data_IF_217274261570
#
_entry.id   IF_217274261570
#
_cell.length_a   1.000
_cell.length_b   1.000
_cell.length_c   1.000
_cell.angle_alpha   90.00
_cell.angle_beta   90.00
_cell.angle_gamma   90.00
#
_symmetry.space_group_name_H-M   'P 1'
#
loop_
_entity.id
_entity.type
_entity.pdbx_description
1 polymer ?
#
# COMPACT_ATOMS: atom_id res chain seq x y z
N UNK A 1 10.84 -22.33 30.27
CA UNK A 1 9.96 -22.62 28.92
C UNK A 1 9.27 -21.12 28.73
N UNK A 2 8.53 -20.89 29.92
CA UNK A 2 7.64 -19.48 29.34
C UNK A 2 8.67 -18.49 28.86
N UNK A 3 9.94 -17.89 29.34
CA UNK A 3 10.90 -17.19 29.47
C UNK A 3 11.03 -17.54 27.75
N UNK A 4 11.52 -18.90 27.15
CA UNK A 4 11.56 -18.59 25.58
C UNK A 4 10.44 -18.77 25.09
N UNK A 5 9.68 -19.15 25.15
CA UNK A 5 8.32 -18.69 24.11
C UNK A 5 8.00 -17.63 24.11
N UNK A 6 8.43 -16.42 25.04
CA UNK A 6 8.20 -14.80 25.02
C UNK A 6 9.35 -14.03 24.31
N UNK A 7 10.42 -14.72 24.72
CA UNK A 7 11.33 -14.01 23.89
C UNK A 7 11.68 -14.57 22.36
N UNK A 8 10.76 -15.63 21.67
CA UNK A 8 10.84 -16.39 20.43
C UNK A 8 9.72 -15.41 19.93
N UNK A 9 8.50 -14.68 20.95
CA UNK A 9 7.26 -14.60 20.42
C UNK A 9 8.00 -13.06 19.92
N UNK A 10 8.84 -12.67 20.77
CA UNK A 10 9.44 -10.96 20.64
C UNK A 10 10.23 -10.81 19.14
N UNK A 11 11.02 -12.04 19.19
CA UNK A 11 11.91 -11.95 18.35
C UNK A 11 11.01 -12.17 16.57
N UNK A 12 9.63 -12.47 16.94
CA UNK A 12 8.79 -12.79 15.76
C UNK A 12 8.38 -11.70 15.31
N UNK A 13 7.53 -11.06 16.10
CA UNK A 13 7.21 -9.27 16.36
C UNK A 13 7.94 -8.56 15.71
N UNK A 14 9.83 -8.29 16.03
CA UNK A 14 10.48 -7.46 15.71
C UNK A 14 10.96 -7.90 14.43
N UNK A 15 10.90 -8.96 13.89
CA UNK A 15 11.20 -9.55 12.56
C UNK A 15 9.88 -8.88 11.52
N UNK A 16 9.00 -9.22 12.33
CA UNK A 16 7.60 -8.67 11.20
C UNK A 16 7.79 -7.05 10.89
N UNK A 17 7.54 -6.24 11.95
CA UNK A 17 8.05 -5.09 12.40
C UNK A 17 9.14 -4.60 10.84
N UNK A 18 10.24 -5.25 11.52
CA UNK A 18 11.31 -4.86 10.09
C UNK A 18 11.06 -4.78 8.93
N UNK A 19 9.96 -5.93 8.38
CA UNK A 19 9.49 -6.66 7.29
C UNK A 19 8.34 -4.96 6.62
N UNK A 20 7.91 -4.80 7.62
CA UNK A 20 6.59 -3.67 7.22
C UNK A 20 7.51 -2.53 6.96
N UNK A 21 8.38 -2.22 8.04
CA UNK A 21 9.12 -0.89 7.78
C UNK A 21 9.49 -0.85 6.45
N UNK A 22 10.20 -1.96 6.35
CA UNK A 22 10.98 -2.47 4.66
C UNK A 22 10.17 -2.23 3.51
N UNK A 23 9.30 -2.74 3.54
CA UNK A 23 7.94 -2.66 2.74
C UNK A 23 7.58 -0.98 2.45
N UNK A 24 7.44 -0.14 3.67
CA UNK A 24 6.82 0.71 3.28
C UNK A 24 8.03 2.24 2.86
N UNK A 25 9.42 2.05 3.25
CA UNK A 25 10.25 2.81 2.99
C UNK A 25 10.41 2.31 1.55
N UNK A 26 10.81 1.11 1.17
CA UNK A 26 10.51 0.71 -0.57
C UNK A 26 8.92 1.11 -1.52
N UNK A 27 8.01 0.87 -0.80
CA UNK A 27 6.56 1.51 -1.24
C UNK A 27 6.97 3.15 -1.49
N UNK A 28 7.68 3.67 -0.61
CA UNK A 28 7.70 5.18 -0.53
C UNK A 28 8.31 5.43 -2.08
N UNK A 29 9.11 4.85 -2.47
CA UNK A 29 9.94 5.22 -3.74
C UNK A 29 8.84 4.98 -5.38
N UNK A 30 8.08 4.61 -5.22
CA UNK A 30 7.13 3.83 -5.87
C UNK A 30 6.38 5.33 -6.75
N UNK A 31 6.11 6.27 -5.90
CA UNK A 31 6.10 7.61 -6.84
C UNK A 31 6.83 8.84 -7.49
N UNK A 32 7.64 9.12 -6.61
CA UNK A 32 8.58 9.85 -7.27
C UNK A 32 8.73 9.13 -8.46
N UNK A 33 9.51 7.68 -8.36
CA UNK A 33 10.07 6.78 -10.20
C UNK A 33 8.72 7.06 -10.49
N UNK A 34 7.80 7.01 -10.52
CA UNK A 34 6.81 6.75 -11.48
C UNK A 34 6.54 8.08 -12.05
N UNK A 35 6.26 9.08 -11.51
CA UNK A 35 5.99 10.43 -11.74
C UNK A 35 7.13 10.46 -12.50
N UNK A 36 8.11 10.31 -12.41
CA UNK A 36 9.81 10.75 -13.59
C UNK A 36 9.00 10.11 -14.94
N UNK A 37 8.81 8.98 -15.07
CA UNK A 37 8.69 8.04 -16.01
C UNK A 37 7.19 8.75 -16.91
N UNK A 38 6.06 9.15 -16.11
CA UNK A 38 5.01 9.67 -16.44
C UNK A 38 5.10 11.21 -16.85
N UNK A 39 6.03 11.81 -16.62
CA UNK A 39 6.23 12.96 -17.34
C UNK A 39 7.08 12.77 -18.41
N UNK A 40 7.59 11.36 -18.62
CA UNK A 40 8.34 11.37 -19.61
C UNK A 40 7.33 11.10 -20.90
N UNK A 41 5.83 11.01 -20.94
CA UNK A 41 5.38 10.69 -21.32
C UNK A 41 4.65 9.29 -21.63
N UNK A 42 4.74 8.63 -20.31
CA UNK A 42 3.75 7.27 -19.94
C UNK A 42 2.42 7.53 -19.43
N UNK A 43 2.00 6.52 -19.91
CA UNK A 43 0.67 6.84 -19.41
C UNK A 43 0.64 6.16 -18.11
N UNK A 44 -0.41 6.65 -16.87
CA UNK A 44 -0.49 5.94 -15.96
C UNK A 44 -0.35 4.30 -15.99
N UNK A 45 -1.60 3.52 -16.62
CA UNK A 45 -2.09 1.97 -16.98
C UNK A 45 -0.82 1.45 -17.29
N UNK A 46 -0.02 1.95 -18.28
CA UNK A 46 1.11 1.39 -19.04
C UNK A 46 2.37 1.42 -18.04
N UNK A 47 2.59 2.59 -17.71
CA UNK A 47 3.27 2.49 -15.77
C UNK A 47 3.35 1.40 -14.75
N UNK A 48 1.80 1.11 -15.00
CA UNK A 48 1.19 0.53 -13.75
C UNK A 48 1.09 -1.09 -14.56
N UNK A 49 0.93 -1.38 -15.63
CA UNK A 49 0.88 -3.07 -16.73
C UNK A 49 2.49 -3.19 -16.46
N UNK A 50 3.31 -2.58 -17.18
CA UNK A 50 4.81 -2.79 -17.11
C UNK A 50 5.36 -3.76 -15.93
N UNK A 51 5.17 -2.65 -14.79
CA UNK A 51 5.94 -2.95 -13.03
C UNK A 51 5.43 -3.72 -12.78
N UNK A 52 3.90 -4.37 -12.85
CA UNK A 52 2.97 -5.36 -12.14
C UNK A 52 4.06 -6.53 -13.52
N UNK A 53 3.52 -6.51 -14.39
CA UNK A 53 4.14 -7.55 -15.22
C UNK A 53 5.58 -7.89 -15.23
N UNK A 54 6.59 -7.09 -15.21
CA UNK A 54 7.51 -7.56 -15.21
C UNK A 54 7.92 -7.67 -13.08
N UNK A 55 7.67 -7.41 -12.22
CA UNK A 55 7.41 -7.54 -10.88
C UNK A 55 6.99 -9.59 -10.94
N UNK A 56 5.76 -10.04 -11.51
CA UNK A 56 5.28 -10.92 -11.69
C UNK A 56 6.22 -11.84 -12.65
N UNK A 57 7.01 -11.40 -13.44
CA UNK A 57 8.00 -11.99 -14.41
C UNK A 57 9.45 -12.48 -13.83
N UNK A 58 9.80 -11.56 -12.78
CA UNK A 58 11.13 -11.53 -11.74
C UNK A 58 10.26 -12.64 -10.82
N UNK A 59 9.47 -12.66 -10.10
CA UNK A 59 8.86 -13.59 -8.88
C UNK A 59 8.08 -15.27 -9.08
N UNK A 60 7.59 -14.93 -10.49
CA UNK A 60 7.57 -16.63 -10.58
C UNK A 60 8.17 -17.41 -10.87
N UNK A 61 9.47 -17.62 -12.09
CA UNK A 61 10.54 -18.12 -11.75
C UNK A 61 10.80 -18.49 -10.40
N UNK A 62 11.72 -17.48 -9.37
CA UNK A 62 11.56 -17.38 -8.38
C UNK A 62 10.97 -18.87 -7.27
N UNK A 63 9.70 -18.52 -7.37
CA UNK A 63 8.90 -19.59 -6.56
C UNK A 63 8.63 -20.71 -7.33
N UNK A 64 8.72 -21.19 -8.56
CA UNK A 64 8.40 -22.14 -9.77
C UNK A 64 9.99 -22.99 -8.62
N UNK A 65 11.08 -22.42 -9.28
CA UNK A 65 12.54 -22.92 -8.58
C UNK A 65 12.37 -23.20 -7.49
N UNK A 66 12.11 -22.20 -5.97
CA UNK A 66 12.31 -22.61 -5.04
C UNK A 66 10.88 -23.28 -4.04
N UNK A 67 10.01 -22.86 -4.35
CA UNK A 67 8.91 -23.42 -4.22
C UNK A 67 7.69 -24.05 -4.64
N UNK A 68 7.90 -24.53 -5.43
CA UNK A 68 7.37 -25.15 -6.80
C UNK A 68 5.05 -25.39 -6.05
N UNK A 69 5.49 -26.05 -5.41
CA UNK A 69 3.83 -26.70 -3.95
C UNK A 69 3.43 -25.90 -3.72
N UNK A 70 3.83 -23.79 -3.32
CA UNK A 70 3.34 -23.23 -2.55
C UNK A 70 2.22 -22.78 -3.83
N UNK A 71 2.74 -22.57 -5.26
CA UNK A 71 1.48 -22.35 -6.29
C UNK A 71 0.53 -23.42 -6.30
N UNK A 72 0.19 -24.25 -5.34
CA UNK A 72 -0.77 -24.74 -5.74
C UNK A 72 -2.31 -24.83 -4.89
N UNK A 73 -2.85 -23.37 -5.38
CA UNK A 73 -3.53 -23.18 -4.58
C UNK A 73 -5.04 -23.60 -5.14
N UNK A 74 -5.66 -24.07 -3.86
CA UNK A 74 -7.23 -24.57 -3.66
C UNK A 74 -8.33 -23.78 -4.96
N UNK A 75 -9.38 -24.22 -6.26
CA UNK A 75 -10.03 -23.63 -6.31
C UNK A 75 -11.16 -22.80 -4.79
N UNK A 76 -10.81 -23.05 -3.90
CA UNK A 76 -12.18 -22.55 -3.22
C UNK A 76 -11.17 -21.42 -2.68
N UNK A 77 -9.61 -21.03 -3.00
CA UNK A 77 -9.02 -19.75 -2.58
C UNK A 77 -8.88 -18.53 -3.89
N UNK A 78 -9.14 -19.25 -5.31
CA UNK A 78 -9.56 -18.29 -6.08
C UNK A 78 -10.36 -17.05 -5.72
N UNK A 79 -11.60 -16.84 -5.25
CA UNK A 79 -11.91 -15.56 -4.81
C UNK A 79 -10.89 -14.83 -4.10
N UNK A 80 -10.24 -14.93 -3.13
CA UNK A 80 -9.20 -14.07 -2.26
C UNK A 80 -8.01 -13.90 -3.49
N UNK A 81 -7.59 -14.80 -4.00
CA UNK A 81 -6.07 -14.61 -4.86
C UNK A 81 -7.15 -13.28 -6.21
N UNK A 82 -8.17 -13.26 -6.83
CA UNK A 82 -8.48 -12.78 -7.78
C UNK A 82 -8.94 -11.46 -7.22
N UNK A 83 -9.33 -11.50 -5.66
CA UNK A 83 -9.79 -10.20 -5.09
C UNK A 83 -8.39 -9.36 -4.68
N UNK A 84 -7.18 -9.83 -3.94
CA UNK A 84 -6.36 -9.97 -3.94
C UNK A 84 -5.65 -8.75 -4.76
N UNK A 85 -5.45 -9.98 -6.41
CA UNK A 85 -5.06 -9.37 -7.59
C UNK A 85 -5.80 -7.57 -7.85
N UNK A 86 -6.74 -7.88 -8.14
CA UNK A 86 -7.82 -6.71 -8.58
C UNK A 86 -7.59 -5.34 -7.39
N UNK A 87 -7.94 -5.86 -6.23
CA UNK A 87 -8.45 -4.31 -5.20
C UNK A 87 -6.48 -4.61 -4.71
N UNK A 88 -5.75 -4.96 -4.01
CA UNK A 88 -4.97 -5.27 -3.58
C UNK A 88 -3.53 -5.14 -4.11
N UNK A 89 -3.98 -5.48 -5.54
CA UNK A 89 -2.77 -5.19 -6.86
C UNK A 89 -3.21 -3.93 -7.32
N UNK A 90 -3.50 -4.08 -8.63
CA UNK A 90 -3.97 -3.32 -10.06
C UNK A 90 -4.93 -2.53 -9.18
N UNK A 91 -5.75 -2.44 -8.52
CA UNK A 91 -6.67 -1.03 -7.99
C UNK A 91 -5.50 -0.44 -7.10
N UNK A 92 -5.03 -0.31 -6.32
CA UNK A 92 -3.61 0.41 -5.96
C UNK A 92 -3.23 1.45 -6.87
N UNK A 93 -2.88 0.23 -7.58
CA UNK A 93 -1.88 0.72 -8.17
C UNK A 93 -2.05 1.53 -9.28
N UNK A 94 -3.22 1.15 -9.99
CA UNK A 94 -3.63 2.02 -10.99
C UNK A 94 -4.27 3.94 -10.81
N UNK A 95 -4.84 3.42 -9.49
CA UNK A 95 -5.69 4.36 -9.03
C UNK A 95 -4.57 5.52 -8.49
N UNK A 96 -3.50 4.92 -7.66
CA UNK A 96 -2.46 5.85 -7.30
C UNK A 96 -1.56 6.52 -8.45
N UNK A 97 -1.58 6.07 -9.32
CA UNK A 97 -0.73 6.42 -10.55
C UNK A 97 -1.35 7.59 -11.19
N UNK A 98 -3.06 7.17 -11.15
CA UNK A 98 -3.84 8.22 -11.70
C UNK A 98 -3.65 9.62 -11.61
N UNK A 99 -4.00 9.20 -9.96
CA UNK A 99 -3.49 10.43 -8.75
C UNK A 99 -2.57 11.10 -8.81
N UNK A 100 -1.46 10.07 -9.30
CA UNK A 100 0.13 10.59 -8.67
C UNK A 100 0.16 11.98 -9.95
N UNK A 101 -0.46 11.51 -11.48
CA UNK A 101 -0.40 11.92 -13.05
C UNK A 101 -0.73 13.75 -12.89
N UNK A 102 -1.83 13.79 -12.21
CA UNK A 102 -2.65 14.80 -11.57
C UNK A 102 -2.46 15.67 -10.55
N UNK A 103 -2.25 15.25 -9.60
CA UNK A 103 -1.80 16.02 -8.01
C UNK A 103 -0.30 15.58 -7.62
N UNK A 104 -0.28 16.67 -6.57
CA UNK A 104 1.20 16.38 -6.44
C UNK A 104 1.51 14.83 -5.56
N UNK A 105 2.58 14.48 -5.21
CA UNK A 105 2.99 13.06 -4.73
C UNK A 105 2.56 13.21 -3.24
N UNK A 106 2.64 14.08 -2.73
CA UNK A 106 2.28 14.24 -1.23
C UNK A 106 1.02 14.33 -1.02
N UNK A 107 -0.06 14.72 -1.49
CA UNK A 107 -1.48 14.80 -1.64
C UNK A 107 -2.15 13.63 -1.78
N UNK A 108 -1.26 12.92 -2.84
CA UNK A 108 -1.35 11.54 -3.26
C UNK A 108 -1.66 10.41 -2.40
N UNK A 109 -0.19 10.68 -1.66
CA UNK A 109 0.30 10.00 -0.57
C UNK A 109 -0.71 9.91 0.50
N UNK A 110 -1.20 11.25 1.08
CA UNK A 110 -1.69 11.45 1.84
C UNK A 110 -2.93 11.16 1.56
N UNK A 111 -3.83 10.62 0.74
CA UNK A 111 -5.36 10.37 0.26
C UNK A 111 -4.67 8.74 0.78
N UNK A 112 -4.02 8.05 -0.25
CA UNK A 112 -3.67 6.67 0.01
C UNK A 112 -3.48 6.62 1.87
N UNK A 113 -2.85 7.12 2.45
CA UNK A 113 -2.95 6.41 3.94
C UNK A 113 -3.98 7.24 4.62
N UNK A 114 -4.94 7.12 3.89
CA UNK A 114 -6.37 7.32 4.63
C UNK A 114 -6.91 5.60 4.88
N UNK A 115 -6.75 4.31 4.17
CA UNK A 115 -6.14 3.01 4.05
C UNK A 115 -6.39 2.96 5.34
N UNK A 116 -5.48 3.02 6.42
CA UNK A 116 -5.61 2.68 8.20
C UNK A 116 -6.90 2.65 8.58
N UNK A 117 -7.49 4.25 7.98
CA UNK A 117 -8.89 4.56 8.69
C UNK A 117 -9.61 3.78 8.32
N UNK A 118 -9.81 3.49 6.91
CA UNK A 118 -10.94 2.95 6.31
C UNK A 118 -11.22 1.41 6.64
N UNK A 119 -9.69 0.87 7.09
CA UNK A 119 -9.38 -0.72 7.88
C UNK A 119 -10.23 -0.88 9.21
N UNK A 120 -10.12 0.30 9.90
CA UNK A 120 -10.46 0.99 11.27
C UNK A 120 -12.01 0.60 11.32
N UNK A 121 -12.90 1.72 10.29
CA UNK A 121 -13.88 1.45 9.78
C UNK A 121 -14.31 -0.04 9.01
N UNK A 122 -13.72 -0.35 8.39
CA UNK A 122 -14.16 -1.98 8.42
C UNK A 122 -14.68 -2.87 9.70
N UNK A 123 -13.51 -2.83 10.71
CA UNK A 123 -12.93 -3.52 11.88
C UNK A 123 -14.74 -3.56 12.54
N UNK A 124 -14.95 -1.86 12.88
CA UNK A 124 -16.42 -1.10 13.34
C UNK A 124 -17.39 -1.99 13.01
N UNK A 125 -17.93 -2.11 11.18
CA UNK A 125 -19.01 -2.06 10.72
C UNK A 125 -19.19 -3.86 10.60
N UNK A 126 -17.89 -4.12 10.04
CA UNK A 126 -18.02 -5.77 9.63
C UNK A 126 -17.84 -6.77 10.84
N UNK A 127 -16.93 -6.53 11.73
CA UNK A 127 -16.33 -7.41 12.96
C UNK A 127 -17.02 -6.68 14.50
N UNK A 128 -17.74 -5.95 14.27
CA UNK A 128 -18.51 -5.36 15.08
C UNK A 128 -18.12 -4.94 16.42
N UNK A 129 -16.99 -4.46 16.17
CA UNK A 129 -16.01 -4.18 17.69
C UNK A 129 -16.12 -2.73 17.84
N UNK A 130 -16.58 -2.29 19.19
CA UNK A 130 -16.97 -1.05 19.43
C UNK A 130 -15.46 -0.23 19.92
N UNK A 131 -15.79 0.84 18.97
CA UNK A 131 -14.52 1.85 18.43
C UNK A 131 -14.77 2.90 19.84
N UNK A 132 -14.23 3.39 20.58
CA UNK A 132 -13.58 4.12 21.69
C UNK A 132 -13.66 5.92 20.76
N UNK A 133 -14.18 6.45 21.23
CA UNK A 133 -14.57 8.19 21.02
C UNK A 133 -13.43 8.70 20.21
N UNK A 134 -11.93 8.83 20.81
CA UNK A 134 -10.46 9.07 20.37
C UNK A 134 -10.61 8.22 18.84
N UNK A 135 -11.16 7.54 18.01
CA UNK A 135 -11.15 6.97 16.81
C UNK A 135 -11.64 7.74 15.99
N UNK A 136 -13.04 8.15 16.63
CA UNK A 136 -13.89 9.49 15.83
C UNK A 136 -12.64 10.61 15.70
N UNK A 137 -12.89 11.16 16.71
CA UNK A 137 -11.84 12.36 16.92
C UNK A 137 -10.16 12.27 15.85
N UNK A 138 -9.82 10.82 15.43
CA UNK A 138 -8.73 10.45 15.08
C UNK A 138 -8.74 10.67 13.27
N UNK A 139 -10.26 10.25 13.15
CA UNK A 139 -10.64 10.18 11.77
C UNK A 139 -11.35 12.02 11.44
N UNK A 140 -11.68 12.42 12.33
CA UNK A 140 -11.59 14.08 12.25
C UNK A 140 -10.74 14.91 11.81
N UNK A 141 -9.52 14.43 12.40
CA UNK A 141 -8.21 15.31 12.26
C UNK A 141 -7.70 14.65 11.08
N UNK A 142 -8.24 13.47 10.52
CA UNK A 142 -7.43 13.19 8.99
C UNK A 142 -8.46 13.75 7.86
N UNK A 143 -9.71 13.89 8.27
CA UNK A 143 -10.74 14.72 6.96
C UNK A 143 -10.26 16.17 7.20
N UNK A 144 -10.08 16.96 8.11
CA UNK A 144 -9.45 17.90 8.21
C UNK A 144 -8.44 18.81 7.69
N UNK A 145 -7.24 17.20 7.90
CA UNK A 145 -6.06 17.68 7.12
C UNK A 145 -5.66 17.32 5.91
N UNK A 146 -7.02 16.27 5.64
CA UNK A 146 -7.15 16.07 4.10
C UNK A 146 -7.70 17.40 3.17
N UNK A 147 -8.53 18.61 4.17
CA UNK A 147 -8.88 18.87 3.41
C UNK A 147 -8.02 20.56 3.21
N UNK A 148 -6.86 20.50 4.21
CA UNK A 148 -6.39 21.10 4.03
C UNK A 148 -4.92 20.91 3.14
N UNK A 149 -4.89 19.57 2.63
CA UNK A 149 -3.87 19.29 2.02
C UNK A 149 -4.33 19.00 0.69
N UNK A 150 -5.88 18.89 0.51
CA UNK A 150 -6.04 19.42 -0.65
C UNK A 150 -6.82 20.62 -1.28
N UNK A 151 -6.54 21.61 -0.63
CA UNK A 151 -6.47 22.82 -0.83
C UNK A 151 -8.00 23.27 -1.50
N UNK A 152 -9.04 22.52 -0.92
CA UNK A 152 -10.47 22.38 -1.88
C UNK A 152 -10.64 23.84 -1.89
N UNK A 153 -10.65 25.28 -1.28
CA UNK A 153 -10.72 26.37 -1.87
C UNK A 153 -10.20 27.22 -2.85
N UNK A 154 -8.98 26.46 -3.24
CA UNK A 154 -8.46 27.11 -4.59
C UNK A 154 -8.85 26.13 -5.65
N UNK A 155 -10.14 26.70 -6.40
CA UNK A 155 -10.58 25.62 -7.61
C UNK A 155 -9.94 25.98 -8.86
N UNK A 156 -8.88 26.67 -9.09
CA UNK A 156 -7.93 26.70 -10.39
C UNK A 156 -7.01 25.36 -10.35
N UNK A 157 -6.61 24.44 -8.94
CA UNK A 157 -5.47 23.95 -8.60
C UNK A 157 -5.85 22.63 -8.68
N UNK A 158 -7.06 21.95 -8.59
CA UNK A 158 -8.25 20.81 -8.13
C UNK A 158 -8.47 20.15 -9.25
N UNK A 159 -7.39 19.07 -9.47
CA UNK A 159 -8.33 17.72 -10.44
C UNK A 159 -9.32 16.92 -9.52
N UNK A 160 -10.31 17.24 -9.59
CA UNK A 160 -11.13 16.12 -8.60
C UNK A 160 -11.03 14.67 -9.34
N UNK A 161 -10.89 14.07 -10.49
CA UNK A 161 -10.54 12.89 -11.09
C UNK A 161 -9.32 12.42 -10.09
N UNK A 162 -8.18 13.27 -9.71
CA UNK A 162 -6.67 12.80 -9.27
C UNK A 162 -7.49 12.64 -7.53
N UNK A 163 -8.46 13.39 -6.97
CA UNK A 163 -8.65 12.90 -5.61
C UNK A 163 -9.41 12.01 -5.95
N UNK A 164 -11.03 11.43 -6.93
CA UNK A 164 -11.68 10.22 -6.60
C UNK A 164 -10.49 9.15 -6.85
N UNK A 165 -9.50 9.59 -7.92
CA UNK A 165 -8.52 7.99 -7.67
C UNK A 165 -7.84 7.64 -6.31
N UNK A 166 -7.37 8.89 -6.15
CA UNK A 166 -6.48 8.70 -4.35
C UNK A 166 -7.00 8.36 -3.46
N UNK A 167 -8.79 8.30 -3.85
CA UNK A 167 -9.77 7.54 -2.26
C UNK A 167 -9.94 6.17 -2.51
N UNK A 168 -10.17 6.21 -3.97
CA UNK A 168 -10.59 4.95 -4.46
C UNK A 168 -9.10 4.09 -4.35
N UNK A 169 -8.08 4.67 -4.72
CA UNK A 169 -6.64 4.30 -3.98
C UNK A 169 -6.68 3.23 -2.81
N UNK A 170 -7.19 4.14 -1.70
CA UNK A 170 -7.52 4.02 -0.34
C UNK A 170 -8.11 2.94 0.32
N UNK A 171 -9.42 3.06 -0.69
CA UNK A 171 -9.99 2.16 -1.10
C UNK A 171 -9.57 0.82 -1.07
N UNK A 172 -8.92 0.60 -2.74
CA UNK A 172 -8.09 -0.82 -2.74
C UNK A 172 -7.15 -1.07 -1.52
N UNK A 173 -6.48 -0.56 -1.24
CA UNK A 173 -5.09 -0.32 -0.28
C UNK A 173 -5.96 -0.94 1.09
N UNK A 174 -6.98 -0.47 1.62
CA UNK A 174 -7.59 -1.20 2.43
C UNK A 174 -7.98 -2.51 2.37
N UNK A 175 -8.07 -3.03 1.25
CA UNK A 175 -8.49 -4.67 0.81
C UNK A 175 -7.22 -5.08 0.50
N UNK A 176 -5.94 -4.87 0.10
CA UNK A 176 -4.61 -5.01 -0.06
C UNK A 176 -4.36 -5.90 1.72
N UNK A 177 -4.70 -4.65 2.89
CA UNK A 177 -4.43 -5.02 4.20
C UNK A 177 -5.46 -6.15 4.80
N UNK A 178 -6.38 -6.16 4.23
CA UNK A 178 -7.61 -7.55 4.80
C UNK A 178 -7.57 -8.44 4.26
N UNK A 179 -7.19 -8.48 2.99
CA UNK A 179 -6.97 -9.82 2.06
C UNK A 179 -5.65 -10.17 2.37
N UNK A 180 -4.84 -9.21 2.38
CA UNK A 180 -3.21 -9.71 2.22
C UNK A 180 -2.90 -10.38 3.37
N UNK A 181 -3.64 -9.76 4.65
CA UNK A 181 -3.40 -10.69 6.16
C UNK A 181 -4.26 -11.99 6.13
N UNK A 182 -5.21 -12.28 5.55
CA UNK A 182 -5.98 -13.27 5.36
C UNK A 182 -5.76 -14.48 4.61
N UNK A 183 -4.63 -13.79 3.35
CA UNK A 183 -4.04 -14.94 2.69
C UNK A 183 -2.51 -15.22 3.02
N UNK A 184 -1.71 -14.36 3.72
CA UNK A 184 -0.63 -14.48 4.02
C UNK A 184 -0.52 -15.32 5.47
N UNK A 185 -1.45 -15.19 6.09
CA UNK A 185 -1.82 -16.40 7.54
C UNK A 185 -2.51 -17.82 6.40
N UNK A 186 -2.12 -18.14 5.51
CA UNK A 186 -3.48 -19.34 4.64
C UNK A 186 -1.84 -19.83 3.87
N UNK A 187 -1.14 -19.20 3.01
CA UNK A 187 -0.92 -19.50 2.02
C UNK A 187 1.54 -19.10 2.16
N UNK A 188 1.96 -19.07 1.40
CA UNK A 188 3.25 -18.50 1.35
C UNK A 188 3.18 -17.51 1.02
N UNK A 189 3.86 -16.12 1.54
CA UNK A 189 3.88 -15.12 1.00
C UNK A 189 4.60 -14.81 -0.57
N UNK A 190 5.44 -15.55 -0.71
CA UNK A 190 6.22 -15.71 -1.93
C UNK A 190 4.92 -15.84 -3.03
N UNK A 191 4.16 -16.83 -2.91
CA UNK A 191 3.46 -17.21 -3.51
C UNK A 191 2.44 -15.84 -3.90
N UNK A 192 1.90 -16.08 -2.82
CA UNK A 192 0.78 -15.15 -2.59
C UNK A 192 0.70 -13.95 -3.73
N UNK A 193 1.56 -13.13 -3.33
CA UNK A 193 2.35 -12.04 -4.14
C UNK A 193 2.26 -12.45 -5.57
N UNK A 194 3.13 -13.19 -5.67
CA UNK A 194 3.47 -14.09 -7.50
C UNK A 194 1.73 -13.95 -8.06
N UNK A 195 1.28 -14.78 -7.55
CA UNK A 195 -0.10 -15.03 -7.86
C UNK A 195 -0.89 -13.60 -7.94
N UNK A 196 -0.76 -12.72 -7.17
CA UNK A 196 -1.76 -11.51 -7.00
C UNK A 196 -1.08 -10.51 -7.81
N UNK A 197 0.39 -10.63 -7.98
CA UNK A 197 1.07 -9.56 -9.56
C UNK A 197 0.45 -10.03 -10.63
N UNK A 198 0.79 -11.91 -11.20
CA UNK A 198 -0.35 -11.79 -12.26
C UNK A 198 -1.35 -11.81 -12.80
N UNK A 199 -2.28 -12.00 -11.27
CA UNK A 199 -3.47 -11.18 -12.07
C UNK A 199 -4.01 -10.21 -11.69
N UNK A 200 -3.13 -9.44 -11.32
CA UNK A 200 -2.93 -7.83 -11.27
C UNK A 200 -2.91 -7.42 -12.53
N UNK A 201 -1.00 -7.86 -13.19
CA UNK A 201 -1.09 -8.16 -14.44
C UNK A 201 -1.70 -8.23 -15.62
N UNK A 202 -2.52 -9.24 -15.82
CA UNK A 202 -3.79 -9.55 -16.60
C UNK A 202 -4.52 -8.33 -16.11
N UNK A 203 -5.02 -8.07 -15.03
CA UNK A 203 -6.76 -7.17 -15.20
C UNK A 203 -6.05 -5.69 -15.45
N UNK A 204 -4.76 -5.46 -15.01
CA UNK A 204 -4.30 -4.13 -16.09
C UNK A 204 -3.80 -4.16 -17.46
N UNK A 205 -3.68 -5.11 -17.64
CA UNK A 205 -3.34 -5.46 -19.49
C UNK A 205 -4.69 -5.33 -20.51
N UNK A 206 -5.95 -5.68 -19.54
CA UNK A 206 -7.02 -4.83 -20.48
C UNK A 206 -7.20 -3.73 -20.64
N UNK A 207 -6.95 -2.84 -19.64
CA UNK A 207 -6.66 -1.41 -19.50
C UNK A 207 -5.67 -0.62 -20.54
N UNK A 208 -4.63 -0.88 -20.01
CA UNK A 208 -3.69 -0.33 -20.11
C UNK A 208 -3.08 -0.73 -22.20
N UNK A 209 -3.96 -1.61 -22.65
CA UNK A 209 -3.76 -1.77 -24.00
C UNK A 209 -1.86 -1.98 -24.03
N UNK A 210 -1.55 -3.28 -24.10
CA UNK A 210 -0.21 -2.91 -23.79
C UNK A 210 0.66 -3.26 -25.41
N UNK A 211 -0.59 -3.47 -25.93
CA UNK A 211 -0.21 -3.59 -27.65
C UNK A 211 0.10 -2.49 -28.33
N UNK A 212 -0.11 -1.37 -27.62
CA UNK A 212 0.30 0.03 -28.11
C UNK A 212 1.32 0.83 -27.52
N UNK A 213 2.45 -0.10 -26.60
CA UNK A 213 3.81 0.24 -26.27
C UNK A 213 4.77 0.29 -27.29
N UNK A 214 5.52 1.45 -27.74
CA UNK A 214 6.45 1.60 -28.39
C UNK A 214 7.85 1.42 -28.15
N UNK A 215 8.44 0.28 -28.70
CA UNK A 215 9.86 -0.05 -28.19
C UNK A 215 10.70 1.57 -28.05
N UNK A 216 10.78 2.25 -28.66
CA UNK A 216 11.05 3.56 -28.53
C UNK A 216 10.60 5.00 -27.20
N UNK A 217 9.74 4.15 -26.71
CA UNK A 217 9.15 4.56 -25.25
C UNK A 217 10.29 4.49 -24.40
N UNK A 218 10.47 3.10 -24.50
CA UNK A 218 11.65 2.67 -22.70
C UNK A 218 13.01 3.55 -23.26
N UNK A 219 13.29 3.79 -24.37
CA UNK A 219 14.29 4.87 -24.38
C UNK A 219 14.65 6.05 -24.20
N UNK A 220 13.21 6.55 -23.64
CA UNK A 220 13.14 7.89 -23.49
C UNK A 220 13.50 8.43 -22.33
N UNK A 221 14.13 9.63 -22.35
CA UNK A 221 14.85 10.25 -21.08
C UNK A 221 14.10 11.11 -20.02
N UNK A 222 13.86 9.87 -18.65
CA UNK A 222 12.77 10.19 -17.44
C UNK A 222 14.11 10.66 -16.80
N UNK A 223 14.03 11.84 -16.27
CA UNK A 223 14.40 13.35 -15.84
C UNK A 223 14.38 12.36 -14.06
N UNK A 224 15.44 12.22 -13.14
CA UNK A 224 15.61 12.12 -12.09
C UNK A 224 16.54 12.89 -11.37
N UNK A 225 16.11 13.43 -10.28
CA UNK A 225 17.78 14.85 -9.63
C UNK A 225 18.42 15.10 -10.55
N UNK A 226 17.86 15.67 -12.00
CA UNK A 226 18.47 16.47 -12.60
C UNK A 226 19.46 15.59 -13.62
N UNK A 227 19.41 13.31 -13.25
CA UNK A 227 19.89 12.85 -14.23
C UNK A 227 19.10 12.41 -15.12
N UNK A 228 19.46 12.19 -16.60
CA UNK A 228 18.19 12.20 -17.83
C UNK A 228 18.72 10.16 -17.36
N UNK A 229 17.70 9.26 -17.14
CA UNK A 229 17.82 8.02 -17.18
C UNK A 229 16.96 7.72 -18.20
N UNK A 230 17.27 6.20 -18.20
CA UNK A 230 16.49 5.70 -19.34
C UNK A 230 15.04 5.02 -18.55
N UNK A 231 13.81 5.40 -19.17
CA UNK A 231 13.07 5.06 -19.26
C UNK A 231 12.98 3.43 -18.56
N UNK A 232 13.11 2.09 -19.39
CA UNK A 232 13.74 1.34 -18.98
C UNK A 232 14.38 0.72 -17.63
N UNK A 233 15.54 1.39 -17.42
CA UNK A 233 16.00 1.41 -15.99
C UNK A 233 15.27 1.71 -14.62
N UNK A 234 14.45 3.27 -15.22
CA UNK A 234 13.52 3.59 -13.93
C UNK A 234 12.60 2.65 -14.04
N UNK A 235 11.67 2.20 -15.01
CA UNK A 235 10.97 0.75 -14.59
C UNK A 235 10.96 -0.41 -14.04
N UNK A 236 12.52 -0.94 -14.22
CA UNK A 236 13.21 -1.88 -13.85
C UNK A 236 13.55 -1.35 -12.20
N UNK A 237 13.87 -0.55 -11.73
CA UNK A 237 13.68 -0.03 -10.11
C UNK A 237 12.60 -0.10 -9.87
N UNK A 238 11.58 0.60 -10.37
CA UNK A 238 10.43 0.48 -9.82
C UNK A 238 9.57 -0.76 -9.91
N UNK A 239 9.90 -1.84 -10.79
CA UNK A 239 9.40 -3.26 -10.36
C UNK A 239 9.92 -4.03 -9.46
N UNK A 240 10.93 -3.42 -9.06
CA UNK A 240 11.97 -4.56 -8.13
C UNK A 240 11.24 -3.51 -6.68
N UNK A 241 11.79 -2.14 -6.47
CA UNK A 241 11.91 -1.67 -5.10
C UNK A 241 10.75 -1.12 -5.24
N UNK A 242 9.74 -0.67 -5.79
CA UNK A 242 7.99 -0.09 -6.15
C UNK A 242 7.16 -1.23 -6.31
N UNK A 243 7.48 -2.58 -6.41
CA UNK A 243 6.71 -3.35 -6.24
C UNK A 243 6.82 -4.77 -6.18
N UNK A 244 7.68 -5.55 -6.40
CA UNK A 244 8.15 -6.96 -6.10
C UNK A 244 8.41 -7.02 -4.31
N UNK A 245 9.73 -6.37 -4.28
CA UNK A 245 10.36 -6.20 -3.00
C UNK A 245 9.35 -5.84 -2.03
N UNK A 246 8.52 -4.75 -1.95
CA UNK A 246 7.56 -4.44 -1.16
C UNK A 246 6.25 -5.02 -0.49
N UNK A 247 5.79 -5.37 -1.92
CA UNK A 247 4.52 -6.35 -1.68
C UNK A 247 5.14 -7.47 -1.45
N UNK A 248 6.30 -8.13 -1.47
CA UNK A 248 6.59 -9.08 -0.82
C UNK A 248 6.83 -9.33 0.87
N UNK A 249 7.85 -8.00 0.97
CA UNK A 249 7.91 -7.63 2.49
C UNK A 249 6.83 -7.73 3.41
N UNK A 250 5.61 -6.82 2.61
CA UNK A 250 4.38 -6.15 2.90
C UNK A 250 3.59 -7.57 3.68
N UNK A 251 3.46 -8.50 2.73
CA UNK A 251 2.50 -10.14 2.66
C UNK A 251 3.51 -10.86 3.61
N UNK A 252 4.96 -10.49 3.81
CA UNK A 252 5.22 -11.21 5.20
C UNK A 252 5.52 -10.93 6.25
N UNK A 253 4.96 -9.29 5.91
CA UNK A 253 4.91 -8.63 7.75
C UNK A 253 3.59 -9.29 8.25
N UNK A 254 2.35 -9.14 6.83
CA UNK A 254 1.09 -9.42 7.61
C UNK A 254 0.29 -11.06 7.68
N UNK A 255 1.96 -12.02 7.41
CA UNK A 255 1.86 -13.17 7.88
C UNK A 255 1.94 -12.71 9.85
N UNK A 256 2.28 -12.19 9.97
CA UNK A 256 2.89 -12.62 11.77
C UNK A 256 2.66 -11.06 12.43
N UNK A 257 2.15 -10.05 11.88
CA UNK A 257 1.43 -8.48 12.06
C UNK A 257 -0.26 -8.80 11.95
N UNK A 258 -1.07 -8.40 12.11
CA UNK A 258 -2.17 -8.01 12.36
C UNK A 258 -2.36 -6.68 11.35
N UNK A 259 -3.40 -6.64 10.31
CA UNK A 259 -3.64 -5.53 9.05
C UNK A 259 -4.10 -4.38 10.31
N UNK A 260 -4.17 -4.01 11.57
CA UNK A 260 -4.88 -2.86 11.71
C UNK A 260 -3.07 -2.44 12.40
N UNK A 261 -1.68 -3.47 12.86
CA UNK A 261 -0.33 -2.89 12.93
C UNK A 261 0.44 -2.40 11.73
N UNK A 262 0.06 -3.32 10.98
CA UNK A 262 0.81 -3.26 9.55
C UNK A 262 0.59 -1.42 9.29
N UNK A 263 -1.09 -1.55 9.43
CA UNK A 263 -1.12 -0.24 8.79
C UNK A 263 -0.92 1.05 9.39
N UNK A 264 -0.71 0.96 10.93
CA UNK A 264 0.00 1.55 11.45
C UNK A 264 1.05 1.90 10.94
N UNK A 265 2.37 1.37 10.66
CA UNK A 265 3.37 1.28 10.49
C UNK A 265 3.73 1.83 8.88
N UNK A 266 2.49 2.08 8.16
CA UNK A 266 2.14 2.57 6.76
C UNK A 266 2.34 4.13 6.91
N UNK A 267 2.13 4.35 7.99
CA UNK A 267 2.34 6.15 8.04
C UNK A 267 3.92 6.83 7.55
N UNK A 268 4.89 5.77 7.89
CA UNK A 268 6.23 5.93 7.54
C UNK A 268 6.42 6.82 5.93
N UNK A 269 5.37 5.58 4.95
CA UNK A 269 5.39 6.08 3.86
C UNK A 269 5.07 7.05 3.14
N UNK A 270 4.45 7.92 3.99
CA UNK A 270 4.18 9.29 2.90
C UNK A 270 5.47 10.37 3.47
N UNK A 271 5.99 10.32 4.50
CA UNK A 271 7.36 11.02 5.09
C UNK A 271 8.37 10.46 3.76
N UNK A 272 8.44 9.54 4.21
CA UNK A 272 9.63 8.80 2.94
C UNK A 272 9.46 9.65 1.52
N UNK A 273 8.00 9.18 1.26
CA UNK A 273 8.10 9.23 -0.20
C UNK A 273 7.67 11.53 -0.32
N UNK A 274 7.70 11.83 0.56
CA UNK A 274 7.58 13.45 0.49
C UNK A 274 9.44 14.26 0.12
N UNK A 275 10.34 13.07 1.13
CA UNK A 275 11.47 13.52 1.08
C UNK A 275 12.09 13.34 -0.13
N UNK A 276 11.86 11.90 -0.55
CA UNK A 276 12.52 11.40 -1.88
C UNK A 276 11.32 12.62 -2.98
N UNK A 277 9.96 13.01 -3.11
CA UNK A 277 9.85 13.75 -4.56
C UNK A 277 10.60 14.91 -4.14
N UNK A 278 10.67 15.38 -3.18
CA UNK A 278 11.61 16.91 -2.72
C UNK A 278 13.00 16.87 -3.13
N UNK A 279 13.52 15.61 -3.24
CA UNK A 279 15.17 14.80 -3.69
C UNK A 279 14.85 15.06 -5.22
N UNK A 280 14.42 13.96 -5.67
CA UNK A 280 14.35 13.60 -6.88
C UNK A 280 13.88 14.32 -8.00
N UNK A 281 12.81 15.01 -7.69
CA UNK A 281 12.13 16.04 -8.36
C UNK A 281 11.83 17.27 -7.96
N UNK A 282 12.69 17.68 -6.80
CA UNK A 282 12.29 19.02 -6.93
C UNK A 282 11.00 20.15 -6.71
N UNK A 283 10.07 18.74 -5.99
CA UNK A 283 8.78 19.46 -5.23
C UNK A 283 8.67 19.60 -3.76
N UNK A 284 8.77 21.04 -3.50
CA UNK A 284 8.36 21.74 -2.63
C UNK A 284 6.85 21.70 -2.22
N UNK A 285 6.66 20.98 -1.03
CA UNK A 285 4.98 21.13 -0.50
C UNK A 285 4.94 22.94 0.22
N UNK A 286 3.81 23.13 -0.43
CA UNK A 286 3.29 24.65 0.34
C UNK A 286 3.23 24.25 1.27
N UNK A 287 3.02 25.28 2.61
CA UNK A 287 3.27 25.28 4.23
C UNK A 287 2.48 24.86 4.62
N UNK A 288 0.72 25.19 3.89
CA UNK A 288 -0.67 24.75 4.14
C UNK A 288 -0.32 22.73 3.96
N UNK A 289 0.21 22.48 3.16
CA UNK A 289 -0.11 21.27 3.01
C UNK A 289 1.39 20.46 3.97
N UNK A 290 1.99 20.61 4.41
CA UNK A 290 2.95 20.49 5.09
C UNK A 290 2.07 20.53 6.55
N UNK A 291 1.36 21.47 7.32
CA UNK A 291 0.43 21.33 7.97
C UNK A 291 -0.59 20.77 8.13
N UNK A 292 -1.64 20.53 6.86
CA UNK A 292 -2.68 19.25 6.90
C UNK A 292 -1.90 17.87 6.82
N UNK A 293 -1.04 17.94 6.13
CA UNK A 293 0.42 15.94 5.90
C UNK A 293 0.19 16.04 7.86
N UNK A 294 0.71 17.10 8.43
CA UNK A 294 0.97 17.09 9.54
C UNK A 294 -0.26 16.69 10.56
N UNK A 295 -1.11 17.19 10.02
CA UNK A 295 -2.72 17.47 11.14
C UNK A 295 -3.12 15.77 10.80
N UNK A 296 -3.55 15.27 9.48
CA UNK A 296 -3.70 13.98 8.64
C UNK A 296 -3.17 12.86 9.45
N UNK A 297 -1.72 13.17 9.78
CA UNK A 297 -1.27 11.90 10.19
C UNK A 297 -1.22 11.66 11.31
N UNK A 298 -1.12 12.74 12.58
CA UNK A 298 -1.15 12.63 14.13
C UNK A 298 -3.15 11.90 14.31
N UNK A 299 -4.26 12.51 13.46
CA UNK A 299 -5.12 12.06 13.40
C UNK A 299 -5.30 10.34 12.82
N UNK A 300 -4.39 9.96 12.15
CA UNK A 300 -3.88 8.77 11.42
C UNK A 300 -3.76 7.59 12.54
N UNK A 301 -2.37 8.19 13.40
CA UNK A 301 -1.40 7.36 14.36
C UNK A 301 -2.77 7.31 15.34
N UNK A 302 -3.66 8.69 15.73
CA UNK A 302 -4.92 8.50 16.39
C UNK A 302 -5.74 7.52 17.21
N UNK A 303 -6.35 6.95 15.54
CA UNK A 303 -6.76 6.13 14.95
C UNK A 303 -6.44 4.73 15.46
N UNK A 304 -5.17 4.39 15.03
CA UNK A 304 -4.66 3.47 14.93
C UNK A 304 -4.04 2.69 15.88
N UNK A 305 -3.36 3.94 17.36
CA UNK A 305 -3.70 3.66 18.37
C UNK A 305 -4.51 3.30 19.33
N UNK A 306 -5.79 3.44 18.96
CA UNK A 306 -6.80 3.63 19.90
C UNK A 306 -7.49 2.19 19.64
N UNK A 307 -7.34 1.90 18.42
CA UNK A 307 -8.39 0.12 17.64
C UNK A 307 -7.54 -0.72 18.29
N UNK A 308 -8.53 -1.66 19.21
CA UNK A 308 -7.56 -2.59 20.17
C UNK A 308 -8.09 -3.62 19.03
N UNK A 309 -6.02 -4.20 19.42
CA UNK A 309 -5.86 -5.36 18.88
C UNK A 309 -6.51 -6.49 19.43
N UNK A 310 -7.18 -7.06 18.31
CA UNK A 310 -7.33 -8.70 18.70
C UNK A 310 -6.87 -9.54 19.17
N UNK A 311 -5.58 -9.31 18.63
CA UNK A 311 -4.56 -10.37 19.18
C UNK A 311 -3.58 -10.48 20.37
N UNK A 312 -4.71 -9.41 21.55
CA UNK A 312 -3.93 -9.42 23.28
C UNK A 312 -4.28 -11.12 23.63
N UNK A 313 -3.87 -11.62 24.83
CA UNK A 313 -4.48 -12.99 24.91
C UNK A 313 -5.73 -12.50 26.21
N UNK A 314 -5.20 -10.80 26.52
CA UNK A 314 -6.42 -10.41 27.49
C UNK A 314 -7.78 -10.27 26.50
N UNK A 315 -8.05 -10.44 25.13
CA UNK A 315 -9.33 -10.42 25.03
C UNK A 315 -10.01 -11.24 24.77
N UNK A 316 -9.37 -12.51 25.22
CA UNK A 316 -9.82 -14.03 24.74
C UNK A 316 -10.63 -14.92 26.42
N UNK A 317 -9.48 -14.27 27.36
CA UNK A 317 -9.72 -14.24 28.64
C UNK A 317 -10.89 -13.52 29.00
N UNK A 318 -11.23 -12.50 28.89
CA UNK A 318 -12.82 -11.43 29.07
C UNK A 318 -13.35 -12.15 28.32
N UNK A 319 -13.86 -12.58 27.31
CA UNK A 319 -14.92 -13.49 26.30
C UNK A 319 -15.06 -14.52 26.89
N UNK A 320 -13.77 -15.68 27.48
CA UNK A 320 -14.26 -16.53 28.33
C UNK A 320 -14.77 -16.52 29.50
N UNK A 321 -14.08 -15.55 30.19
CA UNK A 321 -15.13 -14.89 31.55
C UNK A 321 -16.14 -14.19 31.66
N UNK A 322 -16.57 -14.00 30.44
CA UNK A 322 -17.99 -13.46 29.96
C UNK A 322 -18.87 -14.74 29.59
N UNK A 323 -18.88 -15.22 28.93
CA UNK A 323 -18.99 -16.44 29.16
C UNK A 323 -19.49 -17.70 29.72
N UNK A 324 -18.96 -17.53 30.83
CA UNK A 324 -18.82 -18.31 31.89
C UNK A 324 -19.94 -18.32 32.87
N UNK A 325 -20.10 -16.63 33.06
CA UNK A 325 -21.46 -16.04 33.96
C UNK A 325 -22.43 -16.24 32.96
N UNK A 326 -22.69 -16.57 32.37
CA UNK A 326 -24.17 -16.62 31.36
C UNK A 326 -24.88 -17.75 31.19
#
# INVERSE_FOLDING_TARGET
MATVQEAERVRVRARATAWSLTSWVLFASSGPLAKAVIAAGWSPAAVAFVRIAMAAALLIPVVVVFRPRALRFRRSDLPLLVGYGLLGVAGVQLLFLIAVQRIPIGVSMVLVNLAPALVALWVRYVRRTRLPTAVWLGIGLAATGLTLVAQIWDSTRLDALGIAAGLGSALCSAGYFLLGEHGARKHDPLALTSAGLTIGAIAVAALATPWTLHAGQFTTPAVLGGLPLPAWLVLLTLAIAGTALPYLAGLRALRDLSSTLASVLSVVEPLVAAALAWLLLGQSLAPIQIIGAAIMLVGAILVQLTVPDDDSPTSTARSACRAGES
#
